data_IF_943230701909
#
_entry.id   IF_943230701909
#
_cell.length_a   1.000
_cell.length_b   1.000
_cell.length_c   1.000
_cell.angle_alpha   90.00
_cell.angle_beta   90.00
_cell.angle_gamma   90.00
#
_symmetry.space_group_name_H-M   'P 1'
#
loop_
_entity.id
_entity.type
_entity.pdbx_description
1 polymer ?
#
# COMPACT_ATOMS: atom_id res chain seq x y z
N UNK A 1 5.37 0.04 -4.22
CA UNK A 1 4.62 -0.61 -3.85
C UNK A 1 3.96 -0.41 -2.58
N UNK A 2 2.42 -0.93 -2.27
CA UNK A 2 2.17 -0.71 -0.91
C UNK A 2 2.85 -1.09 0.45
N UNK A 3 3.48 -2.63 0.29
CA UNK A 3 4.50 -3.21 1.25
C UNK A 3 5.93 -2.40 1.55
N UNK A 4 6.43 -1.90 0.63
CA UNK A 4 7.48 -0.70 0.99
C UNK A 4 7.12 0.37 1.85
N UNK A 5 5.86 1.32 1.06
CA UNK A 5 5.38 2.43 1.56
C UNK A 5 4.82 2.03 3.58
N UNK A 6 4.23 1.17 3.42
CA UNK A 6 4.13 0.58 5.00
C UNK A 6 5.82 0.23 6.19
N UNK A 7 6.66 -0.15 5.56
CA UNK A 7 7.84 -1.02 5.77
C UNK A 7 7.48 -2.20 6.57
N UNK A 8 6.70 -2.59 5.80
CA UNK A 8 6.13 -3.89 5.92
C UNK A 8 7.72 -5.01 5.30
N UNK A 9 8.23 -4.76 3.92
CA UNK A 9 8.93 -5.34 3.12
C UNK A 9 10.05 -5.47 3.76
N UNK A 10 10.76 -4.36 4.66
CA UNK A 10 11.78 -4.52 5.79
C UNK A 10 12.15 -5.61 6.70
N UNK A 11 10.69 -5.75 7.16
CA UNK A 11 10.95 -7.36 8.09
C UNK A 11 10.15 -8.74 7.21
N UNK A 12 9.77 -8.59 6.21
CA UNK A 12 9.88 -9.35 5.00
C UNK A 12 11.32 -9.60 5.12
N UNK A 13 11.98 -9.31 4.27
CA UNK A 13 13.69 -9.36 3.73
C UNK A 13 14.23 -9.71 4.52
N UNK A 14 14.03 -9.18 6.00
CA UNK A 14 15.20 -9.58 7.17
C UNK A 14 14.79 -11.21 7.45
N UNK A 15 13.35 -11.77 7.60
CA UNK A 15 13.15 -13.25 7.63
C UNK A 15 13.58 -14.30 6.28
N UNK A 16 13.69 -13.45 5.43
CA UNK A 16 14.31 -14.12 4.03
C UNK A 16 15.84 -14.52 4.69
N UNK A 17 16.66 -13.47 5.00
CA UNK A 17 18.05 -13.70 5.10
C UNK A 17 18.21 -14.32 6.72
N UNK A 18 17.29 -14.73 7.14
CA UNK A 18 17.59 -15.65 8.58
C UNK A 18 16.86 -16.86 8.11
N UNK A 19 16.77 -17.37 7.10
CA UNK A 19 16.56 -18.64 6.57
C UNK A 19 18.05 -19.52 6.14
N UNK A 20 18.35 -20.84 6.60
CA UNK A 20 19.24 -21.56 6.88
C UNK A 20 20.27 -21.47 5.77
N UNK A 21 19.75 -21.67 4.16
CA UNK A 21 20.26 -20.97 3.36
C UNK A 21 21.04 -20.06 2.71
N UNK A 22 19.69 -19.11 2.94
CA UNK A 22 20.60 -17.38 2.76
C UNK A 22 21.81 -17.20 3.98
N UNK A 23 22.04 -17.87 5.04
CA UNK A 23 23.14 -17.48 6.27
C UNK A 23 23.95 -18.76 5.59
N UNK A 24 24.08 -19.56 5.06
CA UNK A 24 24.96 -20.33 4.38
C UNK A 24 25.64 -19.59 3.02
N UNK A 25 25.20 -18.97 2.43
CA UNK A 25 25.14 -18.04 1.13
C UNK A 25 26.23 -16.76 1.42
N UNK A 26 25.67 -16.44 2.85
CA UNK A 26 26.07 -15.31 3.38
C UNK A 26 25.13 -13.80 2.66
N UNK A 27 23.53 -14.51 2.39
CA UNK A 27 22.95 -13.56 2.42
C UNK A 27 22.28 -12.44 3.13
N UNK A 28 21.93 -11.20 2.92
CA UNK A 28 22.35 -10.13 3.90
C UNK A 28 20.46 -9.98 3.40
N UNK A 29 19.69 -8.98 4.05
CA UNK A 29 18.09 -8.25 3.53
C UNK A 29 18.53 -7.70 2.75
N UNK A 30 19.32 -7.13 2.43
CA UNK A 30 19.76 -6.31 1.31
C UNK A 30 19.90 -6.78 -0.38
N UNK A 31 19.92 -8.10 0.29
CA UNK A 31 20.15 -9.03 -1.18
C UNK A 31 18.53 -9.24 -1.98
N UNK A 32 17.67 -9.65 -0.48
CA UNK A 32 16.16 -9.62 -0.92
C UNK A 32 15.75 -8.57 -1.69
N UNK A 33 16.28 -7.39 -2.24
CA UNK A 33 15.69 -5.90 -2.16
C UNK A 33 15.79 -5.98 -3.74
N UNK A 34 14.43 -5.79 -4.64
CA UNK A 34 14.16 -5.32 -5.61
C UNK A 34 14.98 -3.87 -5.87
N UNK A 35 14.92 -2.84 -4.87
CA UNK A 35 15.38 -1.91 -5.42
C UNK A 35 17.14 -1.76 -5.10
N UNK A 36 17.98 -2.47 -4.85
CA UNK A 36 19.10 -2.49 -4.46
C UNK A 36 19.75 -3.40 -5.29
N UNK A 37 21.40 -3.41 -5.42
CA UNK A 37 22.13 -4.17 -6.33
C UNK A 37 22.10 -5.55 -5.76
N UNK A 38 23.09 -6.31 -6.46
CA UNK A 38 22.90 -7.91 -5.48
C UNK A 38 21.77 -9.10 -6.00
N UNK A 39 20.36 -9.22 -5.44
CA UNK A 39 19.63 -10.45 -5.60
C UNK A 39 18.61 -9.76 -6.84
N UNK A 40 18.19 -8.82 -7.16
CA UNK A 40 17.50 -8.11 -8.30
C UNK A 40 17.75 -8.48 -9.51
N UNK A 41 17.10 -8.42 -10.57
CA UNK A 41 17.13 -8.63 -12.14
C UNK A 41 17.57 -7.70 -12.48
N UNK A 42 19.18 -7.84 -13.03
CA UNK A 42 20.01 -6.28 -13.62
C UNK A 42 19.39 -5.51 -15.05
N UNK A 43 18.58 -6.82 -16.03
CA UNK A 43 18.21 -6.21 -16.87
C UNK A 43 16.91 -5.13 -16.86
N UNK A 44 15.83 -5.43 -16.02
CA UNK A 44 15.05 -4.67 -15.52
C UNK A 44 15.22 -3.71 -14.18
N UNK A 45 16.52 -3.63 -13.27
CA UNK A 45 16.80 -3.28 -12.37
C UNK A 45 15.94 -3.69 -10.91
N UNK A 46 14.80 -4.63 -11.03
CA UNK A 46 14.38 -5.32 -10.14
C UNK A 46 12.58 -4.40 -10.56
N UNK A 47 12.46 -3.59 -11.65
CA UNK A 47 11.00 -3.45 -11.96
C UNK A 47 10.08 -4.89 -12.28
N UNK A 48 10.71 -5.83 -13.33
CA UNK A 48 10.06 -7.18 -13.73
C UNK A 48 9.72 -6.32 -15.04
N UNK A 49 9.69 -5.33 -15.89
CA UNK A 49 9.09 -4.98 -16.62
C UNK A 49 10.15 -3.86 -17.31
N UNK A 50 10.71 -3.78 -18.73
CA UNK A 50 10.97 -2.74 -19.17
C UNK A 50 10.09 -1.91 -20.15
N UNK A 51 10.00 -0.67 -19.42
CA UNK A 51 9.63 0.44 -20.57
C UNK A 51 10.24 1.03 -21.61
N UNK A 52 9.82 1.23 -23.01
CA UNK A 52 9.80 1.50 -24.17
C UNK A 52 9.32 3.00 -24.72
N UNK A 53 10.51 3.87 -24.69
CA UNK A 53 9.66 5.43 -24.60
C UNK A 53 9.21 5.17 -26.37
N UNK A 54 7.70 5.96 -26.44
CA UNK A 54 7.53 6.15 -28.09
C UNK A 54 7.56 7.38 -28.19
N UNK A 55 7.93 8.06 -29.24
CA UNK A 55 7.95 9.54 -29.62
C UNK A 55 6.74 10.07 -30.06
N UNK A 56 5.66 9.00 -30.03
CA UNK A 56 4.20 10.01 -30.57
C UNK A 56 3.20 9.40 -29.57
N UNK A 57 3.29 7.79 -28.64
CA UNK A 57 2.52 7.26 -27.99
C UNK A 57 2.33 7.34 -27.08
N UNK A 58 1.43 7.29 -26.16
CA UNK A 58 1.95 6.33 -24.64
C UNK A 58 3.10 5.32 -24.59
N UNK A 59 3.73 4.87 -23.72
CA UNK A 59 4.80 4.14 -23.20
C UNK A 59 4.39 2.62 -23.15
N UNK A 60 5.47 1.78 -23.88
CA UNK A 60 4.76 0.60 -24.40
C UNK A 60 5.74 -0.07 -22.72
N UNK A 61 4.69 -0.64 -22.03
CA UNK A 61 5.80 -1.27 -20.80
C UNK A 61 5.74 -3.39 -21.38
N UNK A 62 6.68 -3.50 -21.34
CA UNK A 62 7.23 -5.17 -21.64
C UNK A 62 7.15 -5.87 -20.50
N UNK A 63 6.96 -6.96 -20.45
CA UNK A 63 7.44 -7.87 -19.17
C UNK A 63 8.73 -8.22 -19.57
N UNK A 64 9.62 -8.22 -18.39
CA UNK A 64 11.05 -8.08 -18.44
C UNK A 64 11.28 -9.82 -19.59
N UNK A 65 12.11 -10.05 -20.20
CA UNK A 65 12.70 -11.62 -20.70
C UNK A 65 13.42 -12.25 -20.08
N UNK A 66 14.49 -11.45 -19.22
CA UNK A 66 15.48 -12.08 -18.39
C UNK A 66 14.62 -12.81 -16.76
N UNK A 67 13.54 -12.23 -16.17
CA UNK A 67 13.01 -12.48 -15.29
C UNK A 67 11.80 -13.26 -15.39
N UNK A 68 11.39 -12.83 -16.40
CA UNK A 68 9.78 -13.22 -16.38
C UNK A 68 8.87 -12.43 -15.57
N UNK A 69 9.27 -11.07 -15.61
CA UNK A 69 8.35 -10.55 -13.99
C UNK A 69 8.76 -10.20 -13.16
N UNK A 70 9.42 -11.74 -12.30
CA UNK A 70 9.93 -11.81 -11.11
C UNK A 70 10.82 -11.08 -10.70
N UNK A 71 11.16 -10.24 -10.75
CA UNK A 71 12.27 -9.01 -10.08
C UNK A 71 13.33 -9.50 -9.54
N UNK A 72 13.97 -10.71 -9.49
CA UNK A 72 14.98 -11.81 -8.82
C UNK A 72 15.66 -12.11 -9.90
N UNK A 73 17.14 -11.97 -9.99
CA UNK A 73 17.73 -13.65 -9.74
C UNK A 73 17.64 -14.73 -9.59
N UNK A 74 18.03 -15.95 -10.49
CA UNK A 74 17.59 -17.27 -10.21
C UNK A 74 17.99 -17.91 -8.52
N UNK A 75 19.09 -17.13 -8.06
CA UNK A 75 19.89 -17.59 -6.96
C UNK A 75 18.81 -17.28 -5.52
N UNK A 76 18.46 -15.95 -5.88
CA UNK A 76 17.35 -15.30 -5.08
C UNK A 76 16.03 -15.98 -4.70
N UNK A 77 15.74 -16.60 -5.85
CA UNK A 77 14.49 -16.97 -6.03
C UNK A 77 14.52 -18.66 -5.62
N UNK A 78 15.71 -18.70 -5.22
CA UNK A 78 16.05 -20.53 -4.67
C UNK A 78 15.78 -20.46 -2.81
N UNK A 79 15.67 -19.69 -2.20
CA UNK A 79 15.59 -18.88 -1.30
C UNK A 79 14.37 -19.08 -0.61
N UNK A 80 13.92 -20.29 0.24
CA UNK A 80 12.09 -20.38 0.67
C UNK A 80 11.86 -20.04 1.99
N UNK A 81 10.75 -19.68 2.28
CA UNK A 81 10.34 -19.69 3.52
C UNK A 81 9.30 -20.05 3.47
N UNK A 82 9.21 -21.16 4.20
CA UNK A 82 7.74 -22.38 3.80
C UNK A 82 7.28 -22.85 2.58
N UNK A 83 8.03 -22.94 1.68
CA UNK A 83 7.82 -23.13 0.73
C UNK A 83 7.30 -21.94 -0.31
N UNK A 84 7.19 -20.86 0.12
CA UNK A 84 7.17 -19.77 -0.98
C UNK A 84 8.43 -19.23 -0.93
N UNK A 85 8.90 -18.54 -2.24
CA UNK A 85 9.97 -17.58 -2.33
C UNK A 85 9.35 -15.99 -1.87
N UNK A 86 10.43 -14.78 -2.36
CA UNK A 86 10.20 -13.63 -1.83
C UNK A 86 9.06 -12.98 -3.03
N UNK A 87 9.54 -13.42 -4.55
CA UNK A 87 8.33 -12.77 -5.07
C UNK A 87 7.04 -14.09 -5.35
N UNK A 88 7.05 -15.09 -5.04
CA UNK A 88 5.32 -15.63 -4.02
C UNK A 88 4.68 -14.67 -3.28
N UNK A 89 5.87 -13.99 -2.13
CA UNK A 89 5.02 -13.17 -1.41
C UNK A 89 4.47 -11.88 -1.54
N UNK A 90 5.24 -11.07 -2.62
CA UNK A 90 4.95 -10.19 -3.30
C UNK A 90 3.59 -10.27 -4.32
N UNK A 91 3.41 -11.77 -5.00
CA UNK A 91 2.30 -11.91 -5.62
C UNK A 91 0.93 -12.18 -4.93
N UNK A 92 1.12 -12.46 -3.10
CA UNK A 92 -0.06 -12.65 -2.59
C UNK A 92 -0.63 -11.28 -2.49
N UNK A 93 -1.89 -11.00 -2.20
CA UNK A 93 -2.84 -10.54 -1.84
C UNK A 93 -2.69 -9.70 -0.05
N UNK A 94 -3.06 -8.81 0.35
CA UNK A 94 -2.72 -8.56 1.70
C UNK A 94 -3.63 -9.32 2.57
N UNK A 95 -5.10 -10.06 2.26
CA UNK A 95 -5.61 -10.59 2.97
C UNK A 95 -4.76 -12.34 2.95
N UNK A 96 -4.17 -12.94 1.43
CA UNK A 96 -3.43 -14.26 1.93
C UNK A 96 -2.34 -13.69 2.74
N UNK A 97 -1.67 -13.00 2.54
CA UNK A 97 -0.32 -12.85 3.32
C UNK A 97 -0.45 -12.28 4.80
N UNK A 98 -1.46 -12.09 5.25
CA UNK A 98 -1.61 -11.85 6.71
C UNK A 98 -2.13 -13.07 7.11
N UNK A 99 -2.71 -14.00 6.40
CA UNK A 99 -2.66 -15.37 7.16
C UNK A 99 -1.88 -16.02 7.16
N UNK A 100 -1.46 -16.44 5.58
CA UNK A 100 0.04 -16.65 5.85
C UNK A 100 1.21 -16.67 7.18
N UNK A 101 1.22 -15.24 7.04
CA UNK A 101 2.16 -14.75 8.29
C UNK A 101 1.94 -15.43 9.30
N UNK A 102 0.26 -15.16 9.79
CA UNK A 102 -0.49 -15.59 10.95
C UNK A 102 -0.03 -16.68 11.15
N UNK A 103 -0.35 -18.16 10.24
CA UNK A 103 -0.28 -19.28 10.42
C UNK A 103 1.18 -19.66 11.16
N UNK A 104 2.16 -19.09 10.22
CA UNK A 104 3.88 -18.68 10.62
C UNK A 104 4.36 -18.35 11.43
N UNK A 105 3.43 -17.73 12.63
CA UNK A 105 3.44 -17.10 13.73
C UNK A 105 4.38 -15.74 14.03
N UNK A 106 4.30 -15.05 12.49
CA UNK A 106 5.12 -14.00 12.56
C UNK A 106 4.00 -12.49 12.41
N UNK A 107 4.02 -12.12 13.89
CA UNK A 107 3.13 -11.20 14.73
C UNK A 107 3.24 -10.18 14.14
N UNK A 108 5.14 -9.54 13.91
CA UNK A 108 5.49 -8.20 13.42
C UNK A 108 4.88 -7.96 11.92
N UNK A 109 5.04 -8.47 11.47
CA UNK A 109 4.72 -8.52 9.60
C UNK A 109 3.29 -8.17 9.33
N UNK A 110 2.97 -9.48 10.24
CA UNK A 110 1.09 -8.79 10.39
C UNK A 110 0.44 -7.31 11.09
N UNK A 111 1.53 -7.13 12.37
CA UNK A 111 0.94 -5.95 12.84
C UNK A 111 1.21 -4.68 11.72
N UNK A 112 2.10 -4.95 10.86
CA UNK A 112 2.40 -4.01 9.77
C UNK A 112 1.56 -4.16 8.48
N UNK A 113 1.36 -5.11 8.66
CA UNK A 113 -0.03 -5.77 6.99
C UNK A 113 -1.34 -5.02 7.52
N UNK A 114 -1.88 -5.18 8.72
CA UNK A 114 -3.07 -5.02 9.03
C UNK A 114 -4.27 -3.84 8.77
N UNK A 115 -2.98 -2.20 9.26
CA UNK A 115 -3.67 -1.35 8.14
C UNK A 115 -4.13 -0.97 6.98
N UNK A 116 -3.09 -1.76 6.25
CA UNK A 116 -3.85 -2.52 4.46
C UNK A 116 -5.51 -2.83 4.72
N UNK A 117 -5.50 -4.03 5.17
CA UNK A 117 -6.57 -4.27 5.31
C UNK A 117 -7.84 -3.78 6.05
N UNK A 118 -7.54 -2.86 7.21
CA UNK A 118 -8.79 -2.07 8.02
C UNK A 118 -9.26 -1.38 6.99
N UNK A 119 -8.26 -0.34 6.00
CA UNK A 119 -8.61 0.25 5.29
C UNK A 119 -9.37 0.01 3.99
N UNK A 120 -9.85 -1.19 4.11
CA UNK A 120 -10.03 -2.06 2.42
C UNK A 120 -9.49 -2.53 1.29
N UNK A 121 -8.11 -2.18 1.68
CA UNK A 121 -7.00 -2.73 0.90
C UNK A 121 -6.69 -4.39 0.44
N UNK A 122 -7.28 -4.92 1.60
CA UNK A 122 -7.11 -6.53 1.38
C UNK A 122 -6.73 -7.39 0.12
N UNK A 123 -7.24 -6.46 -0.89
CA UNK A 123 -7.43 -7.72 -2.41
C UNK A 123 -5.90 -6.99 -3.35
N UNK A 124 -5.21 -5.89 -2.71
CA UNK A 124 -4.20 -5.57 -3.27
C UNK A 124 -3.12 -6.60 -3.55
N UNK A 125 -2.21 -6.46 -4.59
CA UNK A 125 -1.01 -7.39 -4.34
C UNK A 125 -0.02 -6.40 -3.23
N UNK A 126 1.19 -6.97 -2.48
CA UNK A 126 1.81 -6.94 -1.57
C UNK A 126 2.97 -6.36 -2.50
N UNK A 127 3.16 -6.42 -4.19
CA UNK A 127 4.40 -6.25 -4.97
C UNK A 127 3.63 -5.51 -5.79
N UNK A 128 2.00 -5.45 -6.04
CA UNK A 128 1.98 -4.25 -6.85
C UNK A 128 2.62 -2.60 -7.53
N UNK A 129 3.21 -2.66 -8.39
CA UNK A 129 3.28 -1.12 -8.55
C UNK A 129 2.50 0.03 -8.43
N UNK A 130 3.15 1.12 -7.54
CA UNK A 130 2.34 2.18 -6.84
C UNK A 130 1.50 2.69 -8.21
N UNK A 131 2.31 3.23 -9.13
CA UNK A 131 1.73 3.22 -10.53
C UNK A 131 0.49 2.62 -11.23
N UNK A 132 0.38 1.45 -10.66
CA UNK A 132 -1.23 0.84 -10.70
C UNK A 132 -1.97 0.94 -10.07
N UNK A 133 -1.58 1.52 -9.10
CA UNK A 133 -2.91 1.73 -8.43
C UNK A 133 -3.65 3.50 -8.52
N UNK A 134 -5.19 2.97 -8.66
CA UNK A 134 -5.55 3.96 -8.77
C UNK A 134 -5.99 5.26 -7.33
N UNK A 135 -6.26 6.70 -7.96
CA UNK A 135 -6.49 7.69 -6.99
C UNK A 135 -6.57 7.20 -5.57
N UNK A 136 -8.16 6.67 -5.66
CA UNK A 136 -8.16 6.15 -3.74
C UNK A 136 -7.84 4.90 -3.56
N UNK A 137 -7.17 4.27 -3.62
CA UNK A 137 -5.92 3.21 -3.22
C UNK A 137 -4.95 3.88 -2.95
N UNK A 138 -4.17 4.87 -3.50
CA UNK A 138 -3.20 5.68 -3.31
C UNK A 138 -3.57 6.34 -2.05
N UNK A 139 -4.82 7.11 -1.78
CA UNK A 139 -5.07 7.62 -0.86
C UNK A 139 -5.28 6.83 0.75
N UNK A 140 -5.58 5.74 0.44
CA UNK A 140 -5.99 4.29 1.53
C UNK A 140 -4.52 4.01 1.64
N UNK A 141 -3.59 3.52 0.88
CA UNK A 141 -2.20 3.07 1.16
C UNK A 141 -1.44 4.56 2.15
N UNK A 142 -1.68 5.70 1.96
CA UNK A 142 -1.31 7.00 2.71
C UNK A 142 -1.92 6.51 4.08
N UNK A 143 -3.43 6.31 4.01
CA UNK A 143 -4.43 6.38 5.40
C UNK A 143 -3.62 5.47 6.35
N UNK A 144 -3.13 3.86 6.11
CA UNK A 144 -2.60 3.06 6.65
C UNK A 144 -1.46 3.26 6.94
N UNK A 145 -0.37 3.90 6.53
CA UNK A 145 1.24 4.37 6.84
C UNK A 145 0.64 4.92 8.19
N UNK A 146 -0.16 6.17 8.32
CA UNK A 146 -0.38 6.67 9.51
C UNK A 146 -0.90 6.05 10.67
N UNK A 147 -1.88 5.13 10.54
CA UNK A 147 -2.60 4.24 11.35
C UNK A 147 -1.69 3.74 11.96
N UNK A 148 -0.52 2.94 10.94
CA UNK A 148 0.64 2.34 11.43
C UNK A 148 2.09 2.92 12.91
N UNK A 149 1.88 4.37 12.38
CA UNK A 149 2.47 4.92 13.26
C UNK A 149 2.53 5.03 15.00
N UNK A 150 3.65 4.64 16.08
CA UNK A 150 3.06 4.47 17.07
C UNK A 150 3.59 6.07 17.58
N UNK A 151 3.95 6.90 17.68
CA UNK A 151 4.27 7.98 17.88
C UNK A 151 3.33 9.17 17.37
N UNK A 152 2.25 9.55 17.38
CA UNK A 152 1.35 10.39 16.78
C UNK A 152 1.42 11.77 17.60
N UNK A 153 2.21 12.66 16.54
CA UNK A 153 2.16 14.03 16.48
C UNK A 153 0.47 14.72 15.75
N UNK A 154 -0.13 15.31 16.85
CA UNK A 154 -1.38 16.11 16.48
C UNK A 154 -1.49 16.73 15.00
N UNK A 155 -2.25 16.42 14.30
CA UNK A 155 -1.86 16.86 12.70
C UNK A 155 -3.95 16.46 12.20
N UNK A 156 -3.56 17.59 11.00
CA UNK A 156 -4.84 17.96 10.97
C UNK A 156 -4.36 17.36 9.27
N UNK A 157 -5.67 16.41 9.07
CA UNK A 157 -5.90 15.54 7.74
C UNK A 157 -7.12 16.72 7.12
N UNK A 158 -6.98 16.70 5.64
CA UNK A 158 -7.88 17.29 4.31
C UNK A 158 -7.83 16.56 3.56
N UNK A 159 -8.80 15.48 3.08
CA UNK A 159 -9.46 14.96 2.02
C UNK A 159 -10.87 15.72 1.49
N UNK A 160 -9.91 15.74 -0.17
CA UNK A 160 -11.16 16.13 -0.85
C UNK A 160 -11.54 15.09 -2.16
N UNK A 161 -13.41 14.67 -1.41
CA UNK A 161 -13.95 13.60 -1.77
C UNK A 161 -13.56 12.31 -2.00
N UNK A 162 -13.04 11.88 -0.84
CA UNK A 162 -12.22 10.54 -0.62
C UNK A 162 -13.53 9.30 -1.28
N UNK A 163 -14.83 9.62 -1.17
CA UNK A 163 -15.34 8.36 -1.43
C UNK A 163 -15.66 8.26 -2.96
N UNK A 164 -15.42 9.21 -3.56
CA UNK A 164 -14.84 9.24 -5.46
C UNK A 164 -15.09 7.65 -5.70
N UNK A 165 -16.25 6.87 -6.18
CA UNK A 165 -15.49 5.50 -6.70
C UNK A 165 -15.63 4.04 -6.25
N UNK A 166 -15.65 4.45 -4.59
CA UNK A 166 -16.44 3.80 -3.53
C UNK A 166 -17.54 3.07 -3.42
N UNK A 167 -17.38 1.89 -3.43
CA UNK A 167 -18.90 1.14 -2.92
C UNK A 167 -19.19 1.21 -1.53
N UNK A 168 -20.41 1.01 -1.58
CA UNK A 168 -20.39 1.61 0.13
C UNK A 168 -20.14 0.57 1.35
N UNK A 169 -19.47 -0.62 1.40
CA UNK A 169 -18.86 -1.37 1.90
C UNK A 169 -17.62 -0.27 2.26
N UNK A 170 -16.48 0.29 1.15
CA UNK A 170 -15.48 0.54 1.62
C UNK A 170 -15.85 2.15 1.81
N UNK A 171 -16.70 2.15 1.89
CA UNK A 171 -17.29 4.13 2.30
C UNK A 171 -16.89 3.54 4.32
N UNK A 172 -17.82 2.77 4.52
CA UNK A 172 -18.02 2.01 6.09
C UNK A 172 -16.14 2.10 6.19
N UNK A 173 -15.60 1.44 5.78
CA UNK A 173 -13.97 1.20 5.99
C UNK A 173 -12.96 2.31 6.24
N UNK A 174 -13.36 3.28 5.28
CA UNK A 174 -13.31 4.77 5.06
C UNK A 174 -13.46 5.47 6.76
N UNK A 175 -15.06 5.09 6.97
CA UNK A 175 -15.20 6.01 7.87
C UNK A 175 -14.52 5.32 9.38
N UNK A 176 -14.31 3.96 9.39
CA UNK A 176 -13.71 3.10 10.57
C UNK A 176 -12.52 3.51 10.83
N UNK A 177 -11.54 3.80 9.48
CA UNK A 177 -10.29 4.52 9.76
C UNK A 177 -9.77 5.87 9.70
N UNK A 178 -11.04 6.75 9.96
CA UNK A 178 -11.10 8.13 10.36
C UNK A 178 -11.10 8.47 11.82
N UNK A 179 -12.44 7.39 11.93
CA UNK A 179 -12.47 7.56 13.13
C UNK A 179 -11.15 6.74 14.91
N UNK A 180 -10.60 6.22 13.81
CA UNK A 180 -9.10 5.41 14.19
C UNK A 180 -8.16 6.32 13.98
N UNK A 181 -7.79 7.23 13.30
CA UNK A 181 -7.34 8.43 13.70
C UNK A 181 -7.44 9.55 14.54
N UNK A 182 -9.16 9.65 14.78
CA UNK A 182 -9.34 10.90 15.30
C UNK A 182 -9.35 10.11 17.06
N UNK A 183 -9.03 8.60 17.37
CA UNK A 183 -9.23 8.50 18.13
C UNK A 183 -7.68 8.58 18.82
N UNK A 184 -6.67 9.05 17.78
CA UNK A 184 -5.45 8.70 17.98
C UNK A 184 -5.06 10.13 18.17
N UNK A 185 -5.71 11.14 18.41
CA UNK A 185 -5.61 12.96 18.31
C UNK A 185 -5.76 13.42 17.33
N UNK A 186 -5.84 13.32 16.17
CA UNK A 186 -5.79 13.73 14.69
C UNK A 186 -6.85 14.82 14.68
N UNK A 187 -6.92 15.37 13.60
CA UNK A 187 -8.15 16.35 13.50
C UNK A 187 -8.93 15.71 11.48
N UNK A 188 -9.62 15.95 10.95
CA UNK A 188 -10.29 15.65 10.13
C UNK A 188 -11.20 16.18 9.31
N UNK A 189 -10.81 17.00 8.39
CA UNK A 189 -11.54 18.08 7.43
C UNK A 189 -11.59 17.29 6.55
N UNK A 190 -12.93 17.19 6.08
CA UNK A 190 -13.66 16.16 4.33
C UNK A 190 -14.46 16.91 3.80
N UNK A 191 -13.98 17.16 2.45
CA UNK A 191 -14.87 18.06 0.98
C UNK A 191 -15.51 16.89 0.62
N UNK A 192 -17.06 17.02 1.22
CA UNK A 192 -18.00 15.75 0.44
C UNK A 192 -18.94 15.80 -0.03
N UNK A 193 -19.23 15.52 -0.94
CA UNK A 193 -21.29 15.30 -1.20
C UNK A 193 -22.20 14.22 -0.84
N UNK A 194 -21.32 13.05 -0.21
CA UNK A 194 -21.99 11.87 0.11
C UNK A 194 -22.64 12.46 1.43
N UNK A 195 -23.92 11.66 1.53
CA UNK A 195 -24.84 12.18 2.82
C UNK A 195 -24.15 10.90 3.73
N UNK A 196 -24.37 9.66 3.05
CA UNK A 196 -23.59 8.77 3.66
C UNK A 196 -22.34 9.34 5.16
N UNK A 197 -20.82 10.01 4.84
CA UNK A 197 -20.07 10.61 5.45
C UNK A 197 -20.52 11.56 6.02
N UNK A 198 -21.32 12.61 5.18
CA UNK A 198 -21.89 13.54 6.04
C UNK A 198 -22.58 13.51 7.40
N UNK A 199 -23.64 12.79 7.74
CA UNK A 199 -24.57 12.36 8.42
C UNK A 199 -23.39 11.87 10.17
N UNK A 200 -22.34 11.24 9.36
CA UNK A 200 -21.18 10.59 10.38
C UNK A 200 -20.33 11.59 10.83
N UNK A 201 -20.31 12.85 10.85
CA UNK A 201 -19.33 14.18 10.76
C UNK A 201 -19.77 14.69 12.02
N UNK A 202 -18.90 14.90 12.70
CA UNK A 202 -19.12 15.80 14.29
C UNK A 202 -19.49 17.30 14.37
N UNK A 203 -19.15 17.60 13.15
CA UNK A 203 -19.69 19.16 12.66
C UNK A 203 -19.70 19.27 11.14
N UNK A 204 -20.68 20.12 10.52
CA UNK A 204 -20.87 20.11 9.16
C UNK A 204 -20.71 21.54 8.84
N UNK A 205 -19.93 22.17 7.96
CA UNK A 205 -19.44 23.18 7.62
C UNK A 205 -20.61 23.51 6.16
N UNK A 206 -21.75 24.11 5.73
CA UNK A 206 -22.26 23.92 4.66
C UNK A 206 -22.04 25.31 3.91
N UNK A 207 -21.54 25.10 2.46
CA UNK A 207 -21.45 26.09 1.58
C UNK A 207 -22.04 26.43 0.82
N UNK A 208 -22.62 27.76 0.13
CA UNK A 208 -23.96 28.10 -1.08
C UNK A 208 -24.01 29.65 -1.13
N UNK A 209 -25.49 29.48 -1.30
CA UNK A 209 -26.24 28.97 -1.32
C UNK A 209 -26.14 28.08 -2.89
N UNK A 210 -25.67 28.58 -3.91
CA UNK A 210 -25.61 27.98 -5.10
C UNK A 210 -24.16 27.81 -5.74
N UNK A 211 -23.39 27.43 -7.05
CA UNK A 211 -22.68 27.49 -7.15
C UNK A 211 -21.76 28.65 -7.85
N UNK A 212 -20.56 28.79 -8.46
CA UNK A 212 -19.74 30.13 -9.32
C UNK A 212 -20.27 30.94 -8.29
N UNK A 213 -20.27 32.41 -9.04
CA UNK A 213 -21.04 33.81 -8.71
C UNK A 213 -21.50 34.13 -7.54
N UNK A 214 -22.51 32.95 -6.91
CA UNK A 214 -23.72 32.97 -6.65
C UNK A 214 -23.90 32.29 -5.06
N UNK A 215 -22.39 31.64 -5.14
CA UNK A 215 -21.81 30.72 -3.98
C UNK A 215 -20.62 31.48 -3.09
N UNK A 216 -20.21 30.44 -2.50
CA UNK A 216 -19.22 30.88 -1.89
C UNK A 216 -19.32 31.71 -0.03
N UNK A 217 -20.73 31.60 0.06
CA UNK A 217 -21.21 32.32 1.97
C UNK A 217 -21.33 30.94 2.56
N UNK A 218 -21.25 30.88 3.69
CA UNK A 218 -21.11 29.79 4.45
C UNK A 218 -22.77 30.14 5.29
N UNK A 219 -23.35 29.14 4.87
CA UNK A 219 -25.05 29.15 4.97
C UNK A 219 -25.88 28.36 6.21
N UNK A 220 -24.32 27.18 7.14
CA UNK A 220 -25.32 26.59 7.98
C UNK A 220 -23.56 26.16 8.73
#
# INVERSE_FOLDING_TARGET
NPVTYIKAYDEIRKLWSEQPLAKQLGYTAGFFSFNNDGGRCEECKGDGSITVEMQFMADLVLECESCHGKRFKADTLEIKFQGATIYDVLEMTVNQAIEFFTLHNQKRIVKKLAPLQEVGLGYIKLGQSSSTLSGGENQRVKLASYLSQEKVDPTMFIFDEPTTGLHFHDIRKLLEAFDALICRGHSIVVIEHNMDVIKCADYVIDLGPEGGDKGGNLVA
#
